data_IF_709382976842
#
_entry.id   IF_709382976842
#
_cell.length_a   1.000
_cell.length_b   1.000
_cell.length_c   1.000
_cell.angle_alpha   90.00
_cell.angle_beta   90.00
_cell.angle_gamma   90.00
#
_symmetry.space_group_name_H-M   'P 1'
#
loop_
_entity.id
_entity.type
_entity.pdbx_description
1 polymer ?
#
# COMPACT_ATOMS: atom_id res chain seq x y z
N UNK A 1 8.71 -23.60 -7.65
CA UNK A 1 7.14 -23.68 -7.24
C UNK A 1 6.13 -22.60 -7.61
N UNK A 2 6.69 -21.31 -7.25
CA UNK A 2 5.77 -19.76 -7.87
C UNK A 2 6.08 -19.28 -9.52
N UNK A 3 6.80 -19.78 -10.09
CA UNK A 3 7.59 -19.21 -11.26
C UNK A 3 6.56 -19.01 -12.36
N UNK A 4 5.56 -19.71 -12.66
CA UNK A 4 4.81 -19.61 -12.95
C UNK A 4 3.58 -18.73 -12.62
N UNK A 5 3.10 -18.88 -11.71
CA UNK A 5 2.35 -18.17 -10.81
C UNK A 5 2.75 -16.90 -11.13
N UNK A 6 3.73 -16.16 -11.02
CA UNK A 6 3.89 -15.06 -11.07
C UNK A 6 4.41 -14.53 -12.06
N UNK A 7 4.67 -15.50 -13.72
CA UNK A 7 4.31 -14.81 -14.65
C UNK A 7 2.76 -14.49 -15.12
N UNK A 8 1.67 -15.36 -14.56
CA UNK A 8 0.07 -15.20 -14.33
C UNK A 8 0.24 -14.02 -13.53
N UNK A 9 0.41 -13.73 -12.58
CA UNK A 9 -0.14 -12.89 -11.81
C UNK A 9 0.34 -11.28 -11.59
N UNK A 10 1.73 -11.35 -12.50
CA UNK A 10 2.49 -10.00 -12.51
C UNK A 10 1.66 -9.01 -13.95
N UNK A 11 0.95 -9.60 -15.12
CA UNK A 11 0.72 -8.93 -15.87
C UNK A 11 -0.50 -7.73 -15.41
N UNK A 12 -1.57 -8.63 -14.37
CA UNK A 12 -2.62 -7.77 -14.08
C UNK A 12 -2.36 -7.36 -12.63
N UNK A 13 -1.43 -7.19 -12.01
CA UNK A 13 -0.55 -6.54 -10.80
C UNK A 13 0.11 -5.09 -10.79
N UNK A 14 -0.02 -4.03 -10.36
CA UNK A 14 0.08 -2.56 -10.64
C UNK A 14 0.98 -2.47 -9.24
N UNK A 15 1.96 -1.55 -9.57
CA UNK A 15 2.19 -0.36 -8.31
C UNK A 15 1.15 1.26 -8.23
N UNK A 16 1.30 1.44 -7.28
CA UNK A 16 0.51 3.00 -6.96
C UNK A 16 1.83 3.42 -6.13
N UNK A 17 2.74 4.56 -7.19
CA UNK A 17 3.45 5.26 -6.60
C UNK A 17 3.19 6.53 -6.03
N UNK A 18 3.77 6.66 -4.74
CA UNK A 18 3.66 8.57 -3.63
C UNK A 18 4.88 9.04 -4.12
N UNK A 19 4.65 10.24 -4.18
CA UNK A 19 5.62 11.37 -3.50
C UNK A 19 4.90 11.84 -3.11
N UNK A 20 5.70 11.96 -1.35
CA UNK A 20 5.19 12.73 -0.31
C UNK A 20 6.35 14.11 0.02
N UNK A 21 5.54 15.31 0.63
CA UNK A 21 6.56 16.56 0.70
C UNK A 21 6.11 17.07 2.21
N UNK A 22 7.04 17.11 3.27
CA UNK A 22 6.33 17.31 4.13
C UNK A 22 6.87 19.28 4.55
N UNK A 23 6.27 20.00 5.41
CA UNK A 23 6.65 21.27 5.71
C UNK A 23 7.99 21.66 5.89
N UNK A 24 8.39 22.80 5.55
CA UNK A 24 9.94 23.32 5.59
C UNK A 24 10.83 22.93 5.09
N UNK A 25 10.21 21.45 3.97
CA UNK A 25 11.37 20.60 3.79
C UNK A 25 11.14 20.83 1.87
N UNK A 26 12.38 20.72 1.41
CA UNK A 26 12.01 20.47 -0.05
C UNK A 26 12.32 18.93 -0.25
N UNK A 27 12.67 18.10 0.28
CA UNK A 27 13.21 16.43 0.49
C UNK A 27 11.59 15.60 0.44
N UNK A 28 11.63 14.63 -0.87
CA UNK A 28 10.83 13.90 -1.07
C UNK A 28 10.67 12.41 -1.17
N UNK A 29 9.95 12.34 -0.16
CA UNK A 29 9.54 10.90 0.15
C UNK A 29 9.01 9.71 -0.82
N UNK A 30 9.80 9.14 -1.52
CA UNK A 30 9.04 8.43 -2.37
C UNK A 30 8.11 7.30 -1.54
N UNK A 31 7.08 6.80 -2.04
CA UNK A 31 6.56 5.26 -1.42
C UNK A 31 5.69 4.82 -1.90
N UNK A 32 5.22 3.47 -1.87
CA UNK A 32 4.59 2.73 -2.79
C UNK A 32 3.45 1.64 -1.81
N UNK A 33 2.28 1.78 -2.88
CA UNK A 33 1.38 0.37 -2.79
C UNK A 33 1.15 -0.38 -3.82
N UNK A 34 0.28 -1.57 -4.00
CA UNK A 34 0.43 -2.61 -5.02
C UNK A 34 -1.55 -2.48 -5.12
N UNK A 35 -2.13 -2.63 -6.20
CA UNK A 35 -3.31 -2.98 -6.51
C UNK A 35 -3.36 -4.06 -7.65
N UNK A 36 -4.34 -4.94 -8.22
CA UNK A 36 -4.31 -5.71 -8.80
C UNK A 36 -5.88 -5.82 -9.78
N UNK A 37 -5.78 -6.11 -11.16
CA UNK A 37 -7.14 -5.83 -11.67
C UNK A 37 -8.24 -7.16 -11.38
N UNK A 38 -9.17 -6.76 -11.30
CA UNK A 38 -10.47 -8.05 -11.47
C UNK A 38 -10.91 -8.27 -12.67
N UNK A 39 -10.55 -7.45 -13.67
CA UNK A 39 -11.47 -7.82 -14.81
C UNK A 39 -10.83 -6.80 -16.17
N UNK A 40 -11.53 -6.70 -17.13
CA UNK A 40 -11.06 -5.81 -17.91
C UNK A 40 -11.81 -4.65 -18.36
N UNK A 41 -12.70 -4.51 -17.53
CA UNK A 41 -13.89 -2.99 -17.24
C UNK A 41 -12.90 -2.19 -16.62
N UNK A 42 -11.46 -1.96 -16.18
CA UNK A 42 -10.49 -0.82 -15.63
C UNK A 42 -11.24 -1.18 -13.86
N UNK A 43 -11.23 -2.22 -13.33
CA UNK A 43 -12.11 -2.74 -11.77
C UNK A 43 -10.24 -3.38 -11.54
N UNK A 44 -9.99 -2.25 -10.36
CA UNK A 44 -8.57 -3.22 -9.45
C UNK A 44 -9.30 -3.03 -7.82
N UNK A 45 -8.57 -4.02 -6.72
CA UNK A 45 -8.66 -3.89 -5.60
C UNK A 45 -7.34 -3.79 -5.33
N UNK A 46 -6.93 -2.95 -3.67
CA UNK A 46 -5.91 -2.69 -3.02
C UNK A 46 -6.88 -2.32 -1.39
N UNK A 47 -6.16 -2.39 -0.62
CA UNK A 47 -6.18 -1.89 0.38
C UNK A 47 -7.22 -0.22 1.04
N UNK A 48 -8.07 -0.38 2.13
CA UNK A 48 -8.62 0.72 1.63
C UNK A 48 -7.83 1.56 2.66
N UNK A 49 -7.13 1.39 3.68
CA UNK A 49 -5.40 2.63 3.89
C UNK A 49 -4.80 3.17 2.67
N UNK A 50 -5.23 2.45 1.22
CA UNK A 50 -4.04 2.97 0.61
C UNK A 50 -4.74 4.12 -0.07
N UNK A 51 -6.39 3.83 -0.23
CA UNK A 51 -7.16 4.59 -1.13
C UNK A 51 -7.12 5.97 0.12
N UNK A 52 -7.32 5.70 1.18
CA UNK A 52 -7.69 7.00 2.35
C UNK A 52 -6.82 7.66 1.90
N UNK A 53 -4.99 7.26 1.85
CA UNK A 53 -4.14 8.30 1.35
C UNK A 53 -4.22 8.69 0.37
N UNK A 54 -4.68 8.32 -1.12
CA UNK A 54 -4.85 8.86 -2.04
C UNK A 54 -5.78 10.01 -2.06
N UNK A 55 -7.21 9.94 -1.29
CA UNK A 55 -8.26 10.76 -0.93
C UNK A 55 -7.51 11.79 -0.19
N UNK A 56 -7.01 11.27 0.73
CA UNK A 56 -6.92 12.44 1.54
C UNK A 56 -5.84 13.75 1.41
N UNK A 57 -4.92 13.29 0.40
CA UNK A 57 -3.91 14.07 -0.48
C UNK A 57 -4.58 15.67 -1.06
N UNK A 58 -5.85 15.64 -1.51
CA UNK A 58 -6.51 16.84 -1.82
C UNK A 58 -6.66 17.77 -0.68
N UNK A 59 -7.08 17.07 0.48
CA UNK A 59 -7.44 17.74 1.33
C UNK A 59 -6.10 18.77 2.33
N UNK A 60 -5.03 17.39 2.79
CA UNK A 60 -3.95 17.99 2.79
C UNK A 60 -3.64 18.97 2.04
N UNK A 61 -3.33 19.04 0.72
CA UNK A 61 -2.65 20.37 -0.03
C UNK A 61 -4.13 21.30 -0.09
N UNK A 62 -4.75 21.15 -0.18
CA UNK A 62 -5.90 21.97 0.52
C UNK A 62 -5.57 23.09 1.55
N UNK A 63 -5.24 21.93 2.80
CA UNK A 63 -5.32 23.25 3.96
C UNK A 63 -3.82 23.64 4.00
N UNK A 64 -2.68 23.30 3.21
CA UNK A 64 -1.61 23.86 3.06
C UNK A 64 -1.36 25.03 2.34
N UNK A 65 -2.57 24.94 1.06
CA UNK A 65 -2.55 26.28 0.14
C UNK A 65 -3.63 27.13 1.25
N UNK A 66 -4.05 27.25 2.28
CA UNK A 66 -5.29 28.07 2.85
C UNK A 66 -3.75 28.76 3.69
N UNK A 67 -2.75 27.85 4.40
CA UNK A 67 -1.71 28.38 5.85
C UNK A 67 -1.12 29.42 4.55
N UNK A 68 -0.83 29.01 3.67
CA UNK A 68 0.66 29.39 2.62
C UNK A 68 -0.67 30.41 1.95
N UNK A 69 -1.55 30.58 1.41
CA UNK A 69 -2.37 31.94 1.25
C UNK A 69 -2.49 33.26 2.69
N UNK A 70 -2.41 32.71 3.89
CA UNK A 70 -2.61 33.46 4.41
C UNK A 70 -1.48 34.19 5.18
N UNK A 71 0.21 33.05 4.83
CA UNK A 71 1.14 33.49 5.38
C UNK A 71 1.60 34.74 4.21
N UNK A 72 1.20 34.73 3.40
CA UNK A 72 1.57 35.55 1.84
C UNK A 72 0.87 37.08 2.34
N UNK A 73 0.04 37.02 3.11
CA UNK A 73 -0.90 38.42 3.31
C UNK A 73 0.97 39.49 4.25
N UNK A 74 1.29 38.48 4.76
CA UNK A 74 2.28 39.19 5.82
C UNK A 74 3.99 39.06 5.63
N UNK A 75 4.28 38.73 4.13
CA UNK A 75 5.36 38.52 3.47
C UNK A 75 6.67 39.79 3.82
N UNK A 76 5.82 40.73 3.59
CA UNK A 76 6.58 42.20 3.76
C UNK A 76 6.75 43.07 4.97
N UNK A 77 5.80 42.86 5.50
CA UNK A 77 5.72 43.16 6.99
C UNK A 77 7.49 42.79 8.38
N UNK A 78 7.67 43.41 8.73
CA UNK A 78 9.34 43.54 9.79
C UNK A 78 8.74 42.49 10.65
N UNK A 79 7.73 42.12 10.63
CA UNK A 79 7.66 40.79 11.97
C UNK A 79 7.05 39.71 11.50
N UNK A 80 7.61 39.41 9.96
CA UNK A 80 7.01 38.14 9.33
C UNK A 80 7.49 36.99 9.98
N UNK A 81 8.75 36.72 10.62
CA UNK A 81 8.56 35.48 11.19
C UNK A 81 7.82 35.31 12.43
N UNK A 82 7.56 35.83 13.25
CA UNK A 82 6.49 36.44 14.35
C UNK A 82 4.66 35.90 13.97
N UNK A 83 4.34 36.75 12.67
CA UNK A 83 3.33 35.97 11.71
C UNK A 83 3.42 34.68 11.48
N UNK A 84 4.74 34.13 11.30
CA UNK A 84 4.72 32.64 10.52
C UNK A 84 4.55 31.90 11.52
N UNK A 85 5.55 32.00 12.48
CA UNK A 85 5.34 31.47 13.79
C UNK A 85 3.99 31.03 14.17
N UNK A 86 3.00 32.33 14.73
CA UNK A 86 1.50 32.10 15.03
C UNK A 86 0.76 31.27 13.73
N UNK A 87 0.69 31.45 12.42
CA UNK A 87 0.33 30.57 11.67
C UNK A 87 0.43 29.08 11.59
N UNK A 88 1.72 28.84 12.05
CA UNK A 88 1.79 27.56 12.10
C UNK A 88 1.66 27.15 13.18
N UNK A 89 1.59 27.57 14.44
CA UNK A 89 0.67 26.78 15.09
C UNK A 89 -0.65 26.89 15.00
N UNK A 90 -1.62 27.72 14.25
CA UNK A 90 -2.87 27.78 14.53
C UNK A 90 -3.25 26.57 13.22
N UNK A 91 -2.09 26.91 12.51
CA UNK A 91 -2.38 25.61 11.48
C UNK A 91 -2.28 24.18 11.30
N UNK A 92 -1.05 23.92 12.74
CA UNK A 92 -0.72 22.73 13.10
C UNK A 92 0.62 22.25 12.26
N UNK A 93 1.06 23.35 11.35
CA UNK A 93 2.19 23.08 10.64
C UNK A 93 3.81 22.82 11.45
N UNK A 94 4.06 21.50 11.64
CA UNK A 94 5.53 21.37 11.90
C UNK A 94 6.29 20.68 10.82
N UNK A 95 7.51 20.34 11.18
CA UNK A 95 8.86 20.01 10.00
C UNK A 95 8.29 18.32 9.30
N UNK A 96 7.44 17.63 10.55
CA UNK A 96 6.74 16.25 10.24
C UNK A 96 5.28 16.53 9.82
N UNK A 97 4.33 17.68 9.57
CA UNK A 97 3.45 18.00 9.27
C UNK A 97 3.37 17.31 7.11
N UNK A 98 2.79 16.87 6.85
CA UNK A 98 2.66 15.99 5.05
C UNK A 98 1.76 17.46 4.85
N UNK A 99 2.34 17.71 4.08
CA UNK A 99 1.60 19.07 2.78
C UNK A 99 0.93 18.65 1.57
N UNK A 100 1.66 17.62 1.17
CA UNK A 100 1.42 17.16 -0.56
C UNK A 100 1.92 15.60 -0.35
N UNK A 101 0.57 15.17 -1.21
CA UNK A 101 0.90 13.96 -1.59
C UNK A 101 0.41 13.82 -3.06
N UNK A 102 0.83 12.98 -3.88
CA UNK A 102 0.89 12.69 -5.53
C UNK A 102 0.73 11.40 -5.33
N UNK A 103 -0.50 10.86 -5.71
CA UNK A 103 -0.25 8.96 -6.39
C UNK A 103 0.19 9.28 -7.92
N UNK A 104 0.38 8.23 -8.16
CA UNK A 104 0.85 7.97 -9.46
C UNK A 104 -0.33 6.41 -10.02
N UNK A 105 -0.52 5.79 -10.94
CA UNK A 105 -0.95 4.99 -11.22
C UNK A 105 -0.25 4.47 -12.64
N UNK A 106 1.06 3.67 -12.45
CA UNK A 106 2.24 3.69 -13.14
C UNK A 106 1.08 2.22 -14.38
N UNK A 107 1.39 2.20 -15.63
CA UNK A 107 0.96 1.73 -16.19
C UNK A 107 0.00 0.73 -16.40
N UNK A 108 -1.51 1.35 -15.61
CA UNK A 108 -2.51 0.72 -15.34
C UNK A 108 -3.29 1.15 -16.40
N UNK A 109 -3.89 2.35 -16.63
CA UNK A 109 -4.79 2.85 -18.02
C UNK A 109 -4.19 4.16 -18.80
N UNK A 110 -4.22 4.17 -20.41
CA UNK A 110 -3.95 5.30 -20.67
C UNK A 110 -4.76 6.39 -20.68
N UNK A 111 -4.56 7.92 -20.24
CA UNK A 111 -5.55 8.76 -19.45
C UNK A 111 -6.22 8.47 -18.79
N UNK A 112 -6.80 8.38 -18.34
CA UNK A 112 -7.59 8.34 -17.15
C UNK A 112 -8.58 9.65 -17.20
N UNK A 113 -9.79 9.77 -17.62
CA UNK A 113 -10.86 10.66 -17.14
C UNK A 113 -10.67 11.00 -15.68
N UNK A 114 -11.55 9.95 -15.08
CA UNK A 114 -12.36 9.71 -13.82
C UNK A 114 -11.93 8.71 -13.25
N UNK A 115 -11.58 8.82 -11.49
CA UNK A 115 -11.32 7.23 -10.79
C UNK A 115 -12.58 7.19 -9.64
N UNK A 116 -13.18 6.32 -9.77
CA UNK A 116 -14.35 6.23 -8.61
C UNK A 116 -13.11 5.00 -7.60
N UNK A 117 -13.51 5.59 -6.37
CA UNK A 117 -13.16 4.68 -5.17
C UNK A 117 -14.39 4.58 -4.52
N UNK A 118 -14.40 3.24 -4.40
CA UNK A 118 -15.37 2.50 -3.60
C UNK A 118 -14.59 1.80 -1.89
N UNK A 119 -13.84 2.64 -0.74
CA UNK A 119 -14.00 1.63 0.43
C UNK A 119 -14.78 0.76 0.67
N UNK A 120 -14.27 -0.32 1.38
CA UNK A 120 -15.03 -1.52 1.93
C UNK A 120 -15.38 -0.47 3.32
N UNK A 121 -16.36 -0.69 4.28
CA UNK A 121 -17.07 -0.50 5.25
C UNK A 121 -15.79 -0.56 6.66
N UNK A 122 -16.39 -2.05 7.13
CA UNK A 122 -15.52 -2.89 7.82
C UNK A 122 -14.10 -3.31 7.86
N UNK A 123 -13.77 -3.74 6.73
CA UNK A 123 -12.55 -4.35 6.05
C UNK A 123 -11.55 -3.45 5.39
N UNK A 124 -10.29 -3.95 5.51
CA UNK A 124 -8.98 -3.10 4.71
C UNK A 124 -9.09 -3.40 3.21
N UNK A 125 -10.16 -3.59 2.57
CA UNK A 125 -10.48 -3.24 0.97
C UNK A 125 -10.94 -2.57 0.45
N UNK A 126 -10.31 -2.17 -0.69
CA UNK A 126 -11.18 -0.84 -1.60
C UNK A 126 -11.05 -1.53 -2.93
N UNK A 127 -12.23 -0.96 -3.53
CA UNK A 127 -12.29 -1.44 -5.11
C UNK A 127 -11.93 0.25 -5.91
N UNK A 128 -11.08 0.02 -6.42
CA UNK A 128 -11.10 1.28 -7.53
C UNK A 128 -11.48 1.37 -9.15
N UNK A 129 -12.01 1.74 -9.68
CA UNK A 129 -12.46 1.64 -10.89
C UNK A 129 -11.80 3.29 -12.24
N UNK A 130 -10.98 2.73 -12.54
CA UNK A 130 -10.65 3.68 -13.55
C UNK A 130 -11.56 3.61 -14.93
N UNK A 131 -12.04 4.88 -15.02
CA UNK A 131 -13.28 5.15 -15.99
C UNK A 131 -12.55 6.32 -16.87
N UNK A 132 -13.55 5.88 -18.05
CA UNK A 132 -13.64 6.87 -19.29
C UNK A 132 -11.84 6.47 -19.87
N UNK A 133 -10.84 5.40 -20.46
CA UNK A 133 -9.90 5.40 -20.59
C UNK A 133 -9.81 5.03 -21.93
N UNK A 134 -8.73 5.61 -22.64
CA UNK A 134 -8.86 5.04 -24.22
C UNK A 134 -7.98 3.44 -24.22
N UNK A 135 -7.15 3.14 -23.34
CA UNK A 135 -6.34 2.10 -23.47
C UNK A 135 -6.02 0.94 -22.03
N UNK A 136 -6.41 -0.04 -21.44
CA UNK A 136 -5.23 -1.22 -20.71
C UNK A 136 -4.00 -1.26 -20.90
N UNK A 137 -3.40 -0.97 -19.95
CA UNK A 137 -1.82 -0.90 -19.91
C UNK A 137 -1.79 -2.32 -18.46
N UNK A 138 -2.70 -3.09 -18.39
CA UNK A 138 -2.86 -4.02 -17.62
C UNK A 138 -3.46 -5.05 -18.97
N UNK A 139 -2.87 -6.23 -18.12
CA UNK A 139 -3.04 -7.87 -18.98
C UNK A 139 -3.39 -8.54 -18.34
N UNK A 140 -4.95 -9.16 -19.06
CA UNK A 140 -5.66 -10.46 -17.93
C UNK A 140 -6.21 -9.91 -16.75
N UNK A 141 -6.60 -10.71 -15.83
CA UNK A 141 -6.82 -10.24 -13.81
C UNK A 141 -6.99 -11.60 -13.35
N UNK A 142 -7.46 -11.16 -11.93
CA UNK A 142 -7.52 -12.05 -10.96
C UNK A 142 -8.54 -13.49 -11.51
N UNK A 143 -7.84 -14.24 -11.27
CA UNK A 143 -8.85 -15.43 -10.75
C UNK A 143 -8.52 -15.81 -9.25
N UNK A 144 -10.00 -15.59 -8.58
CA UNK A 144 -9.77 -16.21 -7.34
C UNK A 144 -10.14 -16.97 -6.77
N UNK A 145 -9.77 -17.95 -5.48
CA UNK A 145 -10.97 -19.37 -5.72
C UNK A 145 -12.01 -19.50 -5.75
N UNK A 146 -12.96 -19.94 -6.25
CA UNK A 146 -13.76 -20.62 -6.38
C UNK A 146 -14.92 -21.27 -5.37
N UNK A 147 -14.13 -21.97 -4.67
CA UNK A 147 -14.70 -23.23 -3.71
C UNK A 147 -13.53 -24.09 -3.21
N UNK A 148 -13.09 -23.52 -1.95
CA UNK A 148 -12.20 -24.13 -0.75
C UNK A 148 -11.36 -23.76 0.38
N UNK A 149 -10.75 -24.54 1.43
CA UNK A 149 -10.73 -24.14 2.70
C UNK A 149 -9.16 -23.64 2.74
N UNK A 150 -9.39 -22.25 2.84
CA UNK A 150 -7.51 -22.03 2.91
C UNK A 150 -6.78 -22.45 4.78
N UNK A 151 -6.62 -24.19 4.36
CA UNK A 151 -6.15 -24.47 5.14
C UNK A 151 -4.17 -24.56 5.70
N UNK A 152 -4.37 -24.22 7.24
CA UNK A 152 -2.96 -24.22 8.09
C UNK A 152 -2.26 -25.09 6.82
N UNK A 153 -0.87 -24.81 6.89
CA UNK A 153 0.10 -25.33 6.31
C UNK A 153 0.19 -25.17 4.72
N UNK A 154 -0.56 -24.45 4.29
CA UNK A 154 -0.59 -24.28 2.63
C UNK A 154 0.19 -23.31 2.57
N UNK A 155 1.24 -23.41 1.61
CA UNK A 155 2.19 -22.63 0.78
C UNK A 155 1.63 -21.46 -0.08
N UNK A 156 1.61 -20.53 -0.36
CA UNK A 156 1.02 -19.62 -0.84
C UNK A 156 2.04 -18.55 -0.57
N UNK A 157 2.17 -17.28 -2.09
CA UNK A 157 2.90 -16.17 -2.70
C UNK A 157 1.99 -15.09 -2.18
N UNK A 158 2.69 -13.97 -2.00
CA UNK A 158 2.20 -12.31 -2.28
C UNK A 158 3.08 -11.99 -3.55
N UNK A 159 2.81 -10.85 -4.29
CA UNK A 159 3.37 -10.11 -4.91
C UNK A 159 3.01 -8.70 -4.70
N UNK A 160 4.03 -8.04 -5.17
CA UNK A 160 3.71 -6.70 -4.64
C UNK A 160 5.33 -5.89 -4.99
N UNK A 161 4.84 -4.28 -4.52
CA UNK A 161 6.35 -3.51 -5.30
C UNK A 161 7.09 -2.81 -4.13
N UNK A 162 7.18 -3.39 -3.07
CA UNK A 162 8.20 -2.84 -2.08
C UNK A 162 9.40 -2.44 -1.98
N UNK A 163 10.13 -1.06 -1.07
CA UNK A 163 11.47 -0.72 -1.58
C UNK A 163 10.83 0.48 -3.17
N UNK A 164 10.76 1.28 -2.84
CA UNK A 164 10.31 2.24 -3.86
C UNK A 164 11.57 2.68 -5.00
N UNK A 165 11.97 2.37 -6.00
CA UNK A 165 13.36 2.76 -6.20
C UNK A 165 12.72 3.40 -7.54
N UNK A 166 11.80 3.94 -7.93
CA UNK A 166 11.50 5.41 -8.87
C UNK A 166 11.91 6.24 -8.52
N UNK A 167 12.27 7.54 -9.18
CA UNK A 167 13.30 8.32 -9.46
C UNK A 167 13.02 9.26 -10.35
N UNK A 168 11.69 8.94 -10.84
CA UNK A 168 11.40 10.31 -11.87
C UNK A 168 9.94 11.54 -11.29
N UNK A 169 10.86 12.35 -10.15
CA UNK A 169 9.84 13.02 -9.56
C UNK A 169 11.08 14.28 -9.34
N UNK A 170 10.63 15.60 -8.93
CA UNK A 170 11.76 16.35 -8.04
C UNK A 170 10.91 17.94 -8.06
N UNK A 171 11.39 18.44 -6.86
CA UNK A 171 10.84 19.68 -6.35
C UNK A 171 11.11 20.47 -7.35
N UNK A 172 9.59 21.29 -7.39
CA UNK A 172 9.84 22.40 -8.94
C UNK A 172 9.93 23.43 -7.25
N UNK A 173 11.29 24.43 -7.52
CA UNK A 173 11.51 25.68 -7.02
C UNK A 173 10.96 26.79 -7.23
N UNK A 174 10.69 26.79 -8.48
CA UNK A 174 9.02 28.49 -9.49
C UNK A 174 7.91 27.69 -8.53
N UNK A 175 7.45 26.54 -8.62
CA UNK A 175 5.86 26.50 -8.16
C UNK A 175 6.24 25.76 -6.39
N UNK A 176 7.05 25.99 -6.06
CA UNK A 176 7.26 25.75 -4.62
C UNK A 176 6.37 24.28 -4.38
N UNK A 177 6.40 23.49 -5.19
CA UNK A 177 5.63 22.04 -4.69
C UNK A 177 6.26 20.79 -5.85
N UNK A 178 6.15 19.66 -5.58
CA UNK A 178 6.66 18.43 -5.60
C UNK A 178 5.62 17.83 -7.54
N UNK A 179 6.77 17.42 -8.28
CA UNK A 179 5.92 17.33 -9.49
C UNK A 179 6.65 15.74 -9.86
N UNK A 180 5.99 15.15 -10.97
CA UNK A 180 6.47 13.78 -11.24
C UNK A 180 7.14 14.10 -12.85
N UNK A 181 7.64 13.72 -13.34
CA UNK A 181 9.29 13.63 -14.33
C UNK A 181 8.92 12.87 -15.25
N UNK A 182 9.26 13.42 -16.83
CA UNK A 182 9.69 11.66 -17.44
C UNK A 182 11.14 11.61 -17.42
N UNK A 183 12.14 12.20 -16.62
CA UNK A 183 13.30 11.57 -16.77
C UNK A 183 13.57 10.72 -15.13
N UNK A 184 14.21 9.88 -15.34
CA UNK A 184 14.79 9.26 -14.41
C UNK A 184 14.07 7.61 -14.44
N UNK A 185 14.05 7.02 -13.27
CA UNK A 185 13.49 5.49 -13.11
C UNK A 185 12.18 5.80 -13.12
N UNK A 186 11.04 5.06 -13.78
CA UNK A 186 9.49 5.10 -13.21
C UNK A 186 9.13 3.54 -12.58
N UNK A 187 9.60 2.67 -13.18
CA UNK A 187 9.42 1.38 -12.27
C UNK A 187 10.25 0.72 -11.01
N UNK A 188 9.12 0.23 -10.48
CA UNK A 188 10.21 -0.42 -9.37
C UNK A 188 9.88 -2.18 -9.84
N UNK A 189 10.92 -3.14 -9.24
CA UNK A 189 10.65 -4.12 -9.57
C UNK A 189 9.33 -4.64 -8.54
N UNK A 190 9.20 -5.51 -9.33
CA UNK A 190 7.98 -6.74 -8.04
C UNK A 190 8.83 -7.23 -7.08
N UNK A 191 8.15 -7.86 -5.84
CA UNK A 191 9.05 -8.56 -5.04
C UNK A 191 7.90 -9.87 -4.39
N UNK A 192 8.19 -11.05 -5.30
CA UNK A 192 7.29 -12.16 -4.81
C UNK A 192 7.72 -12.49 -3.19
N UNK A 193 7.10 -13.02 -2.27
CA UNK A 193 7.28 -13.34 -1.07
C UNK A 193 6.35 -14.21 -0.79
N UNK A 194 7.02 -15.84 -0.76
CA UNK A 194 5.88 -16.48 0.29
C UNK A 194 6.34 -16.78 1.78
N UNK A 195 4.82 -17.89 1.99
CA UNK A 195 4.62 -18.22 3.45
C UNK A 195 3.63 -19.11 3.23
N UNK A 196 3.78 -20.05 4.66
CA UNK A 196 2.92 -20.50 5.11
C UNK A 196 1.74 -19.73 5.55
N UNK A 197 0.43 -20.28 5.51
CA UNK A 197 -0.72 -20.04 6.34
C UNK A 197 -0.41 -20.95 7.33
N UNK A 198 -0.32 -19.67 8.66
CA UNK A 198 -0.31 -20.32 9.91
C UNK A 198 -1.98 -20.29 10.65
N UNK A 199 -2.40 -19.61 10.28
CA UNK A 199 -4.09 -19.45 10.61
C UNK A 199 -4.89 -18.82 10.41
N UNK A 200 -6.20 -19.46 10.18
CA UNK A 200 -7.25 -18.10 9.86
C UNK A 200 -7.49 -17.38 10.96
N UNK A 201 -7.99 -15.61 10.50
CA UNK A 201 -8.32 -14.69 11.25
C UNK A 201 -9.96 -14.65 11.05
N UNK A 202 -10.88 -14.72 12.31
CA UNK A 202 -12.21 -14.35 12.20
C UNK A 202 -12.48 -13.21 12.52
N UNK A 203 -13.50 -13.32 12.77
CA UNK A 203 -14.70 -11.88 13.32
C UNK A 203 -15.02 -12.67 15.13
N UNK A 204 -14.49 -12.00 15.81
CA UNK A 204 -15.09 -12.19 17.10
C UNK A 204 -16.50 -11.65 17.52
N UNK A 205 -17.13 -11.12 16.40
CA UNK A 205 -18.64 -10.51 16.57
C UNK A 205 -19.73 -12.12 15.74
N UNK A 206 -19.17 -12.57 14.45
CA UNK A 206 -19.69 -12.65 13.62
C UNK A 206 -19.02 -14.38 13.32
N UNK A 207 -17.93 -14.66 13.70
CA UNK A 207 -17.38 -15.69 13.69
C UNK A 207 -17.20 -16.23 12.34
N UNK A 208 -17.27 -15.48 11.29
CA UNK A 208 -16.52 -15.38 9.84
C UNK A 208 -15.60 -15.02 9.74
N UNK A 209 -14.82 -15.87 9.02
CA UNK A 209 -13.49 -16.09 8.32
C UNK A 209 -13.18 -14.38 7.73
N UNK A 210 -12.46 -13.44 8.25
CA UNK A 210 -12.27 -12.20 7.43
C UNK A 210 -10.92 -12.48 6.85
N UNK A 211 -9.69 -13.00 7.26
CA UNK A 211 -8.30 -12.96 7.00
C UNK A 211 -7.40 -14.22 7.38
N UNK A 212 -5.72 -14.72 6.50
CA UNK A 212 -5.75 -15.34 6.52
C UNK A 212 -4.12 -14.38 6.96
N UNK A 213 -3.77 -15.43 7.77
CA UNK A 213 -2.52 -15.14 8.70
C UNK A 213 -1.50 -16.20 8.35
N UNK A 214 0.34 -15.23 7.42
CA UNK A 214 1.15 -16.17 6.91
C UNK A 214 2.25 -15.99 7.96
N UNK A 215 3.02 -16.95 8.06
CA UNK A 215 4.18 -17.25 8.88
C UNK A 215 5.47 -16.40 8.10
N UNK A 216 5.31 -15.62 7.31
CA UNK A 216 6.05 -14.36 6.90
C UNK A 216 5.64 -12.86 6.72
N UNK A 217 6.05 -11.91 7.13
CA UNK A 217 5.72 -10.59 7.16
C UNK A 217 5.09 -10.12 5.69
N UNK A 218 4.47 -9.24 5.77
CA UNK A 218 3.88 -8.15 4.85
C UNK A 218 5.25 -7.05 4.69
N UNK A 219 5.67 -6.83 3.47
CA UNK A 219 6.64 -5.45 3.11
C UNK A 219 5.72 -4.16 2.84
N UNK A 220 6.20 -2.92 3.41
CA UNK A 220 5.60 -1.89 2.84
C UNK A 220 5.97 -1.51 1.70
N UNK A 221 4.79 -1.41 1.09
CA UNK A 221 4.82 -1.58 -0.42
C UNK A 221 3.77 -2.47 -0.86
N UNK A 222 4.07 -4.03 -0.27
CA UNK A 222 3.04 -4.98 -0.50
C UNK A 222 1.25 -5.25 -0.32
N UNK A 223 1.14 -3.85 0.34
CA UNK A 223 -0.30 -3.83 1.06
C UNK A 223 -1.11 -3.29 -0.32
N UNK A 224 -2.52 -4.43 -0.35
CA UNK A 224 -3.47 -4.36 -1.75
C UNK A 224 -2.81 -5.53 -2.77
N UNK A 225 -1.59 -5.97 -2.74
CA UNK A 225 -1.15 -7.01 -3.10
C UNK A 225 -1.65 -8.61 -3.41
N UNK A 226 -1.72 -9.38 -4.40
CA UNK A 226 -2.48 -10.47 -4.63
C UNK A 226 -1.90 -11.74 -3.92
N UNK A 227 -2.39 -12.24 -2.75
CA UNK A 227 -2.14 -13.61 -2.49
C UNK A 227 -2.42 -14.69 -3.02
N UNK A 228 -1.41 -15.21 -3.72
CA UNK A 228 -2.08 -16.78 -4.74
C UNK A 228 -1.10 -18.05 -4.40
N UNK A 229 -1.68 -18.91 -5.43
CA UNK A 229 -0.45 -20.86 -5.13
C UNK A 229 0.13 -20.69 -6.43
N UNK A 230 0.27 -21.95 -6.37
CA UNK A 230 1.73 -21.89 -7.13
C UNK A 230 0.81 -22.18 -8.62
N UNK A 231 -0.16 -21.90 -9.08
CA UNK A 231 -1.59 -21.92 -10.28
C UNK A 231 -1.69 -20.84 -10.52
N UNK A 232 -1.49 -19.63 -9.56
CA UNK A 232 -1.91 -18.04 -9.97
C UNK A 232 -3.29 -17.64 -9.42
N UNK A 233 -3.90 -18.82 -8.53
CA UNK A 233 -5.24 -18.88 -7.99
C UNK A 233 -4.96 -17.54 -6.66
N UNK A 234 -5.66 -16.77 -6.57
CA UNK A 234 -5.77 -15.51 -6.01
C UNK A 234 -6.58 -16.31 -4.45
N UNK A 235 -6.07 -16.21 -3.56
CA UNK A 235 -6.49 -16.70 -2.14
C UNK A 235 -6.48 -15.30 -1.42
N UNK A 236 -6.34 -14.23 -1.60
CA UNK A 236 -6.36 -13.10 -0.26
C UNK A 236 -5.98 -11.64 -1.13
N UNK A 237 -5.63 -10.79 -0.33
CA UNK A 237 -4.69 -9.63 -0.81
C UNK A 237 -4.05 -9.55 0.78
N UNK A 238 -2.40 -8.95 0.29
CA UNK A 238 -2.21 -8.90 1.73
C UNK A 238 -2.23 -7.03 2.19
N UNK A 239 -2.58 -7.27 3.54
CA UNK A 239 -2.98 -6.23 3.87
C UNK A 239 -2.19 -5.39 4.98
N UNK A 240 -2.01 -6.26 5.97
CA UNK A 240 -1.22 -5.63 7.32
C UNK A 240 -0.09 -6.79 7.79
N UNK A 241 1.18 -6.13 8.51
CA UNK A 241 1.89 -7.12 9.57
C UNK A 241 1.85 -6.81 10.49
N UNK A 242 1.81 -7.86 11.36
CA UNK A 242 1.37 -8.16 12.90
C UNK A 242 2.92 -8.60 13.89
N UNK A 243 3.09 -7.94 14.76
CA UNK A 243 4.27 -8.14 15.04
C UNK A 243 4.16 -8.49 16.87
N UNK A 244 4.46 -10.18 16.46
CA UNK A 244 4.18 -10.96 17.92
C UNK A 244 5.61 -10.98 19.05
N UNK A 245 5.44 -10.05 20.30
CA UNK A 245 6.58 -10.07 21.15
C UNK A 245 7.02 -11.55 21.28
N UNK A 246 8.08 -12.14 21.49
CA UNK A 246 8.52 -13.27 21.55
C UNK A 246 8.62 -14.34 23.26
N UNK A 247 8.66 -12.92 24.17
CA UNK A 247 8.45 -13.26 25.71
C UNK A 247 9.97 -13.88 26.00
N UNK A 248 11.21 -13.97 25.46
CA UNK A 248 12.28 -14.23 25.98
C UNK A 248 13.69 -13.48 26.12
N UNK A 249 13.17 -11.82 26.37
CA UNK A 249 13.80 -11.16 26.09
C UNK A 249 15.03 -11.31 27.36
N UNK A 250 16.36 -10.68 26.52
CA UNK A 250 17.52 -10.58 27.01
C UNK A 250 17.79 -9.25 27.52
N UNK A 251 17.96 -9.11 28.64
CA UNK A 251 18.03 -7.54 29.51
C UNK A 251 19.77 -7.57 30.02
N UNK A 252 20.41 -6.52 29.38
CA UNK A 252 21.70 -6.37 30.13
C UNK A 252 22.75 -7.50 30.22
N UNK A 253 22.20 -8.87 29.25
CA UNK A 253 22.93 -9.66 29.05
C UNK A 253 24.33 -9.66 28.20
N UNK A 254 25.40 -10.10 29.75
CA UNK A 254 27.10 -10.15 29.08
C UNK A 254 26.82 -11.00 27.48
N UNK A 255 27.56 -10.52 26.25
CA UNK A 255 27.86 -11.93 25.37
C UNK A 255 29.31 -11.38 24.72
N UNK A 256 29.87 -12.40 24.27
CA UNK A 256 31.64 -11.90 23.37
C UNK A 256 31.49 -11.85 21.83
N UNK A 257 31.62 -10.84 21.71
CA UNK A 257 31.34 -10.48 20.77
C UNK A 257 32.72 -9.91 19.88
N UNK A 258 33.47 -10.86 19.33
CA UNK A 258 35.02 -10.98 18.98
C UNK A 258 35.59 -11.45 20.37
N UNK A 259 36.64 -10.25 20.77
CA UNK A 259 37.52 -10.47 21.98
C UNK A 259 36.64 -9.35 23.09
N UNK A 260 35.63 -8.73 22.53
CA UNK A 260 35.50 -7.64 23.91
C UNK A 260 33.88 -9.07 24.19
N UNK A 261 33.70 -8.35 25.62
CA UNK A 261 32.70 -8.74 26.33
C UNK A 261 31.57 -7.39 26.03
N UNK A 262 30.67 -7.37 25.83
CA UNK A 262 29.41 -6.50 25.96
C UNK A 262 28.23 -7.02 26.28
N UNK A 263 27.49 -5.86 27.48
CA UNK A 263 26.19 -5.88 27.53
C UNK A 263 25.37 -5.66 26.15
N UNK A 264 24.33 -6.31 26.16
CA UNK A 264 23.35 -6.49 25.15
C UNK A 264 22.17 -6.69 25.51
N UNK A 265 20.79 -6.01 25.11
CA UNK A 265 19.65 -6.02 24.99
C UNK A 265 19.09 -6.60 24.09
N UNK A 266 18.34 -7.80 24.06
CA UNK A 266 17.39 -8.06 22.79
C UNK A 266 16.01 -8.37 23.38
N UNK A 267 14.75 -7.63 22.09
CA UNK A 267 13.60 -7.81 22.29
C UNK A 267 12.93 -8.27 21.00
N UNK A 268 12.95 -9.56 21.35
CA UNK A 268 13.20 -10.63 20.29
C UNK A 268 11.24 -10.55 19.46
N UNK A 269 10.76 -9.77 17.99
CA UNK A 269 9.54 -10.09 17.24
C UNK A 269 9.33 -10.85 16.60
N UNK A 270 8.13 -11.56 16.48
CA UNK A 270 7.96 -12.32 15.37
C UNK A 270 6.72 -11.79 14.58
N UNK A 271 7.48 -11.66 12.98
CA UNK A 271 6.09 -11.06 12.13
C UNK A 271 6.08 -11.63 11.41
N UNK A 272 4.41 -11.28 11.08
CA UNK A 272 3.55 -12.31 9.91
C UNK A 272 2.70 -11.44 9.76
N UNK A 273 2.34 -11.86 8.10
CA UNK A 273 1.44 -11.09 7.63
C UNK A 273 0.23 -11.61 7.27
N UNK A 274 -0.84 -10.64 7.54
CA UNK A 274 -2.05 -10.60 7.41
C UNK A 274 -2.76 -10.27 6.33
N UNK A 275 -3.36 -11.25 5.85
CA UNK A 275 -4.48 -11.26 4.57
C UNK A 275 -6.29 -11.15 4.21
N UNK A 276 -6.42 -9.93 3.49
CA UNK A 276 -8.15 -10.36 3.26
C UNK A 276 -8.33 -11.64 3.26
N UNK A 277 -9.27 -12.17 3.11
CA UNK A 277 -9.83 -13.10 2.85
C UNK A 277 -10.36 -13.21 1.82
N UNK A 278 -9.77 -14.77 0.47
CA UNK A 278 -10.94 -14.12 -0.88
C UNK A 278 -12.30 -14.02 -0.43
N UNK A 279 -12.57 -14.68 -0.16
CA UNK A 279 -14.40 -14.08 0.26
C UNK A 279 -14.81 -13.31 0.27
N UNK A 280 -14.41 -12.58 1.50
CA UNK A 280 -14.24 -10.56 1.69
C UNK A 280 -14.63 -10.42 0.72
N UNK A 281 -13.26 -10.29 -0.53
CA UNK A 281 -12.96 -9.80 -0.93
C UNK A 281 -14.07 -10.23 -2.79
N UNK A 282 -14.56 -11.35 -3.01
CA UNK A 282 -15.70 -12.02 -3.56
C UNK A 282 -16.68 -11.31 -3.38
N UNK A 283 -17.32 -11.50 -2.05
CA UNK A 283 -18.68 -10.45 -1.29
C UNK A 283 -19.03 -9.42 -1.93
N UNK A 284 -17.42 -8.33 -0.98
CA UNK A 284 -17.67 -7.06 -2.30
C UNK A 284 -17.83 -6.66 -3.24
N UNK A 285 -17.18 -7.17 -4.25
CA UNK A 285 -17.34 -7.14 -5.31
C UNK A 285 -18.48 -7.69 -6.07
N UNK A 286 -19.08 -8.85 -6.01
CA UNK A 286 -20.71 -8.79 -5.97
C UNK A 286 -21.75 -8.37 -5.68
N UNK A 287 -21.60 -7.79 -3.92
CA UNK A 287 -22.51 -6.49 -3.63
C UNK A 287 -22.55 -5.20 -4.34
N UNK A 288 -21.28 -4.89 -4.90
CA UNK A 288 -20.87 -3.81 -5.99
C UNK A 288 -21.01 -4.05 -7.62
N UNK A 289 -21.65 -4.98 -7.90
CA UNK A 289 -21.93 -5.50 -9.34
C UNK A 289 -20.93 -5.61 -9.82
N UNK A 290 -19.66 -5.37 -9.56
CA UNK A 290 -18.67 -5.82 -10.05
C UNK A 290 -18.26 -7.19 -10.38
N UNK A 291 -18.00 -7.18 -11.87
CA UNK A 291 -17.66 -8.75 -12.56
C UNK A 291 -16.23 -9.13 -11.84
N UNK A 292 -16.25 -10.35 -11.56
CA UNK A 292 -14.88 -11.22 -11.11
C UNK A 292 -15.12 -12.62 -11.69
N UNK A 293 -13.72 -12.94 -11.70
CA UNK A 293 -13.66 -14.30 -12.02
C UNK A 293 -12.82 -15.46 -11.23
N UNK A 294 -13.68 -16.59 -11.23
CA UNK A 294 -13.35 -17.87 -10.19
C UNK A 294 -12.22 -18.79 -10.91
N UNK A 295 -11.63 -19.72 -10.04
CA UNK A 295 -11.22 -20.94 -10.47
C UNK A 295 -11.37 -22.00 -9.07
N UNK A 296 -10.96 -23.15 -9.79
CA UNK A 296 -10.60 -24.17 -9.02
C UNK A 296 -9.30 -24.70 -8.56
N UNK A 297 -9.08 -24.87 -6.82
CA UNK A 297 -7.82 -25.27 -6.92
C UNK A 297 -7.21 -26.26 -7.85
N UNK A 298 -5.83 -25.79 -8.66
CA UNK A 298 -5.39 -26.74 -9.05
C UNK A 298 -5.10 -28.27 -8.72
N UNK A 299 -5.58 -29.47 -9.40
CA UNK A 299 -5.08 -30.73 -8.79
C UNK A 299 -3.34 -30.71 -8.95
#
# INVERSE_FOLDING_TARGET
MFVTAIEKVTPFTRPINFITRYYGGGEIVPGSATMFFVNEQGFAVTCKHVVEHIVHGQAIYSHFLKFKGELRKFEKEKNHSLHQKRLEDHYGMTKETVIRILPNFLNSVRRELTMEITPHPTQDLAIIKFASFDENFYQGHAFFLRDGDVRQGRSLCRLGYPFPEFTNYRYNKDMDDIEWTTDGRQSSPSFPLDGIVTRQIGDPVTNRVQGIELSTPGLRGQSGGPLFDRHGIVYGMQSSTRHLHLGFDQINKEVSIGAKKQRVSNYPFLNVGQCVHVNVIKEFLREKGVKYYEADPGV
#
